data_IF_293562477651
#
_entry.id   IF_293562477651
#
_cell.length_a   1.000
_cell.length_b   1.000
_cell.length_c   1.000
_cell.angle_alpha   90.00
_cell.angle_beta   90.00
_cell.angle_gamma   90.00
#
_symmetry.space_group_name_H-M   'P 1'
#
loop_
_entity.id
_entity.type
_entity.pdbx_description
1 polymer ?
#
# COMPACT_ATOMS: atom_id res chain seq x y z
N UNK A 1 -5.41 -9.08 8.18
CA UNK A 1 -5.75 -8.27 7.13
C UNK A 1 -6.79 -9.01 6.49
N UNK A 2 -8.18 -8.50 6.13
CA UNK A 2 -8.72 -8.43 5.27
C UNK A 2 -9.58 -7.51 5.27
N UNK A 3 -9.89 -6.44 5.05
CA UNK A 3 -11.12 -5.08 4.75
C UNK A 3 -11.04 -5.23 3.06
N UNK A 4 -11.74 -6.25 2.48
CA UNK A 4 -12.10 -6.32 0.51
C UNK A 4 -12.98 -5.19 0.88
N UNK A 5 -12.99 -4.10 0.42
CA UNK A 5 -14.35 -3.30 -0.01
C UNK A 5 -14.54 -4.04 -1.46
N UNK A 6 -15.55 -4.87 -1.77
CA UNK A 6 -15.96 -5.31 -3.60
C UNK A 6 -15.81 -6.83 -3.29
N UNK A 7 -16.69 -7.51 -4.06
CA UNK A 7 -16.54 -8.44 -4.69
C UNK A 7 -16.24 -8.44 -6.02
N UNK A 8 -15.60 -7.70 -6.39
CA UNK A 8 -15.70 -7.57 -8.57
C UNK A 8 -14.49 -5.84 -8.41
N UNK A 9 -13.55 -6.02 -9.02
CA UNK A 9 -12.64 -5.52 -9.52
C UNK A 9 -11.18 -5.86 -9.63
N UNK A 10 -9.84 -5.24 -10.31
CA UNK A 10 -9.14 -5.69 -10.57
C UNK A 10 -8.15 -4.80 -9.00
N UNK A 11 -8.92 -4.26 -8.37
CA UNK A 11 -7.96 -2.85 -7.51
C UNK A 11 -8.35 -3.54 -6.09
N UNK A 12 -7.65 -3.47 -4.66
CA UNK A 12 -7.74 -3.36 -3.80
C UNK A 12 -7.69 -2.14 -3.25
N UNK A 13 -8.52 -1.65 -1.97
CA UNK A 13 -7.63 -0.93 -1.66
C UNK A 13 -7.57 -1.37 -0.15
N UNK A 14 -6.37 -1.02 0.59
CA UNK A 14 -6.46 -1.36 2.14
C UNK A 14 -5.79 -0.13 2.81
N UNK A 15 -5.75 0.02 4.52
CA UNK A 15 -5.44 0.96 5.04
C UNK A 15 -4.36 0.42 5.81
N UNK A 16 -3.31 0.74 6.43
CA UNK A 16 -2.09 0.28 6.91
C UNK A 16 -2.52 1.22 8.75
N UNK A 17 -2.11 0.34 9.27
CA UNK A 17 -1.90 0.77 10.95
C UNK A 17 -1.34 2.11 11.33
N UNK A 18 -2.23 3.03 12.12
CA UNK A 18 -1.40 3.75 12.43
C UNK A 18 -0.07 3.68 13.27
N UNK A 19 0.54 5.11 12.87
CA UNK A 19 2.03 5.01 12.40
C UNK A 19 2.71 4.63 11.37
N UNK A 20 1.83 4.15 10.49
CA UNK A 20 2.81 3.67 9.24
C UNK A 20 2.10 4.77 7.98
N UNK A 21 2.66 4.38 6.60
CA UNK A 21 2.88 4.99 5.68
C UNK A 21 2.49 4.77 4.28
N UNK A 22 1.90 4.54 3.64
CA UNK A 22 1.74 3.53 2.22
C UNK A 22 2.93 3.95 1.88
N UNK A 23 4.16 5.36 1.68
CA UNK A 23 4.95 5.53 0.81
C UNK A 23 6.41 5.03 1.05
N UNK A 24 6.60 4.83 2.79
CA UNK A 24 7.62 3.75 3.29
C UNK A 24 7.32 2.76 2.73
N UNK A 25 6.43 1.87 2.68
CA UNK A 25 5.76 0.62 2.87
C UNK A 25 6.36 0.48 1.15
N UNK A 26 5.56 1.28 0.07
CA UNK A 26 6.34 1.55 -0.95
C UNK A 26 7.35 1.39 -1.23
N UNK A 27 8.09 2.26 -0.60
CA UNK A 27 10.01 1.72 -0.90
C UNK A 27 10.31 1.11 -0.67
N UNK A 28 10.15 0.53 0.56
CA UNK A 28 10.69 -1.13 0.85
C UNK A 28 10.24 -2.21 0.02
N UNK A 29 8.81 -2.33 -0.14
CA UNK A 29 8.53 -3.37 -1.90
C UNK A 29 9.51 -3.13 -2.77
N UNK A 30 9.53 -1.92 -3.11
CA UNK A 30 10.31 -1.57 -4.30
C UNK A 30 11.96 -2.37 -4.07
N UNK A 31 12.53 -2.44 -3.22
CA UNK A 31 13.77 -3.22 -3.38
C UNK A 31 13.32 -4.97 -3.35
N UNK A 32 12.12 -5.09 -3.57
CA UNK A 32 11.76 -6.27 -3.93
C UNK A 32 11.24 -6.51 -4.78
N UNK A 33 11.53 -5.72 -5.89
CA UNK A 33 10.47 -6.06 -7.35
C UNK A 33 9.05 -5.44 -7.25
N UNK A 34 8.48 -5.34 -6.27
CA UNK A 34 6.92 -5.01 -6.07
C UNK A 34 7.00 -3.43 -6.10
N UNK A 35 5.38 -3.11 -6.41
CA UNK A 35 4.98 -1.83 -6.33
C UNK A 35 3.74 -1.77 -6.01
N UNK A 36 3.78 -0.35 -4.84
CA UNK A 36 2.13 -0.25 -4.83
C UNK A 36 1.36 1.36 -4.96
N UNK A 37 0.23 1.43 -5.31
CA UNK A 37 0.17 2.88 -5.76
C UNK A 37 -0.73 3.69 -4.27
N UNK A 38 -0.01 4.71 -3.96
CA UNK A 38 0.13 5.40 -2.89
C UNK A 38 -1.61 6.05 -2.91
N UNK A 39 -2.32 5.98 -2.23
CA UNK A 39 -3.72 6.48 -1.98
C UNK A 39 -3.19 8.27 -2.25
N UNK A 40 -2.15 8.80 -1.71
CA UNK A 40 -1.82 10.41 -1.99
C UNK A 40 -1.83 10.64 -3.62
N UNK A 41 -1.36 9.93 -4.24
CA UNK A 41 -1.76 10.40 -5.77
C UNK A 41 -2.52 9.97 -6.45
N UNK A 42 -4.05 9.46 -5.45
CA UNK A 42 -5.45 9.30 -6.05
C UNK A 42 -5.57 10.48 -5.40
N UNK A 43 -5.13 11.53 -4.75
CA UNK A 43 -6.06 12.61 -3.68
C UNK A 43 -6.84 14.01 -5.05
N UNK A 44 -7.72 13.68 -5.21
CA UNK A 44 -8.04 14.73 -5.91
C UNK A 44 -8.86 16.15 -5.06
N UNK A 45 -8.33 16.16 -4.40
CA UNK A 45 -8.71 17.23 -3.68
C UNK A 45 -7.18 18.22 -2.96
N UNK A 46 -6.15 17.43 -3.81
CA UNK A 46 -4.74 17.80 -3.80
C UNK A 46 -5.04 19.15 -3.94
N UNK A 47 -4.41 20.57 -4.06
CA UNK A 47 -4.56 22.00 -4.29
C UNK A 47 -3.79 21.93 -5.85
N UNK A 48 -3.59 22.41 -6.80
CA UNK A 48 -3.22 22.26 -8.35
C UNK A 48 -2.01 22.75 -7.94
N UNK A 49 -2.18 24.06 -6.64
CA UNK A 49 -0.85 24.55 -6.19
C UNK A 49 -0.05 23.35 -5.65
N UNK A 50 1.23 23.20 -6.26
CA UNK A 50 2.02 22.35 -5.69
C UNK A 50 2.62 22.81 -4.28
N UNK A 51 2.13 23.30 -3.23
CA UNK A 51 2.10 24.08 -2.03
C UNK A 51 3.25 22.38 -1.29
N UNK A 52 3.97 22.50 -0.69
CA UNK A 52 5.17 21.30 -0.31
C UNK A 52 4.48 21.13 1.30
N UNK A 53 3.49 22.03 1.51
CA UNK A 53 2.72 21.79 3.51
C UNK A 53 1.90 21.11 3.05
N UNK A 54 1.39 20.78 1.78
CA UNK A 54 0.04 19.84 1.75
C UNK A 54 0.09 18.34 2.34
N UNK A 55 -0.55 18.09 3.15
CA UNK A 55 -0.59 16.66 4.22
C UNK A 55 -1.90 16.08 3.92
N UNK A 56 -1.88 14.80 2.80
CA UNK A 56 -3.26 13.99 2.44
C UNK A 56 -3.41 13.31 3.82
N UNK A 57 -4.69 13.37 3.51
CA UNK A 57 -5.14 12.75 5.05
C UNK A 57 -5.16 11.03 4.67
N UNK A 58 -4.89 10.43 3.41
CA UNK A 58 -4.63 9.48 2.74
C UNK A 58 -3.16 8.27 2.90
N UNK A 59 -2.64 9.02 3.85
CA UNK A 59 -1.08 8.46 3.59
C UNK A 59 -1.11 7.20 4.11
N UNK A 60 -1.81 6.44 4.64
CA UNK A 60 -2.02 5.41 5.08
C UNK A 60 -2.76 4.54 4.04
N UNK A 61 -3.29 5.03 3.46
CA UNK A 61 -3.77 3.89 2.25
C UNK A 61 -3.06 3.66 1.22
N UNK A 62 -3.57 2.52 0.74
CA UNK A 62 -2.69 2.26 -0.70
C UNK A 62 -3.75 1.38 -1.79
N UNK A 63 -3.22 1.48 -3.07
CA UNK A 63 -4.36 0.37 -3.78
C UNK A 63 -2.92 -0.50 -4.61
N UNK A 64 -3.10 -1.63 -4.62
CA UNK A 64 -2.73 -3.08 -4.99
C UNK A 64 -3.35 -3.14 -6.14
N UNK A 65 -3.11 -3.65 -7.37
CA UNK A 65 -3.93 -4.70 -8.47
C UNK A 65 -2.44 -5.94 -8.78
N UNK A 66 -3.19 -7.37 -8.61
CA UNK A 66 -2.71 -8.10 -9.13
C UNK A 66 -2.62 -8.30 -11.18
N UNK A 67 -3.52 -7.59 -11.69
CA UNK A 67 -2.77 -7.28 -12.71
C UNK A 67 -3.60 -8.78 -13.74
N UNK A 68 -2.33 -8.65 -14.53
CA UNK A 68 -2.22 -9.95 -15.81
C UNK A 68 -1.61 -10.91 -15.35
N UNK A 69 -1.32 -10.51 -13.92
CA UNK A 69 -0.32 -12.12 -13.03
C UNK A 69 -1.06 -13.54 -13.30
N UNK A 70 -0.30 -14.38 -13.72
CA UNK A 70 -0.47 -15.62 -13.79
C UNK A 70 -1.30 -16.02 -12.06
N UNK A 71 -2.09 -17.09 -12.11
CA UNK A 71 -2.56 -17.39 -11.19
C UNK A 71 -1.42 -18.32 -9.97
N UNK A 72 -0.94 -18.91 -10.62
CA UNK A 72 0.80 -19.43 -10.19
C UNK A 72 1.98 -18.38 -9.23
N UNK A 73 1.52 -17.53 -9.47
CA UNK A 73 2.37 -16.35 -9.07
C UNK A 73 1.57 -15.39 -7.22
N UNK A 74 0.03 -15.97 -7.45
CA UNK A 74 -0.35 -14.64 -6.65
C UNK A 74 -0.23 -15.21 -5.24
N UNK A 75 0.24 -16.45 -4.77
CA UNK A 75 0.38 -16.90 -3.52
C UNK A 75 2.22 -16.47 -3.40
N UNK A 76 3.04 -16.53 -4.25
CA UNK A 76 4.38 -15.83 -3.97
C UNK A 76 3.83 -14.28 -3.94
N UNK A 77 3.23 -13.68 -4.34
CA UNK A 77 3.00 -11.83 -4.45
C UNK A 77 2.80 -11.75 -2.83
N UNK A 78 1.94 -13.01 -2.31
CA UNK A 78 1.09 -12.34 -1.39
C UNK A 78 2.43 -12.38 -0.16
N UNK A 79 2.89 -13.74 -0.22
CA UNK A 79 4.11 -13.85 0.89
C UNK A 79 5.57 -13.19 0.79
N UNK A 80 5.46 -12.50 -0.22
CA UNK A 80 6.37 -11.08 -0.53
C UNK A 80 6.11 -10.03 0.29
N UNK A 81 4.72 -9.70 0.16
CA UNK A 81 3.98 -8.45 0.81
C UNK A 81 3.95 -8.75 2.00
N UNK A 82 3.43 -9.75 2.17
CA UNK A 82 3.42 -10.05 3.99
C UNK A 82 5.02 -10.03 4.81
N UNK A 83 5.82 -10.26 4.20
CA UNK A 83 7.56 -10.20 4.30
C UNK A 83 7.53 -8.94 4.91
N UNK A 84 7.32 -8.28 3.73
CA UNK A 84 7.71 -6.78 3.85
C UNK A 84 6.79 -5.91 4.81
N UNK A 85 5.78 -5.86 4.76
CA UNK A 85 4.96 -5.78 5.81
C UNK A 85 5.03 -6.45 7.45
N UNK A 86 5.63 -7.44 7.86
CA UNK A 86 5.68 -8.00 9.06
C UNK A 86 7.34 -7.12 9.44
N UNK A 87 8.30 -7.39 8.16
CA UNK A 87 9.24 -6.44 8.69
C UNK A 87 8.99 -4.80 8.94
N UNK A 88 8.21 -4.10 7.79
CA UNK A 88 7.81 -2.51 8.52
C UNK A 88 7.16 -2.43 9.60
N UNK A 89 6.36 -3.36 10.35
CA UNK A 89 5.57 -3.69 11.59
C UNK A 89 6.78 -4.02 12.72
N UNK A 90 7.72 -4.78 12.42
CA UNK A 90 8.78 -5.12 13.35
C UNK A 90 9.64 -3.67 13.50
N UNK A 91 10.02 -3.22 12.72
CA UNK A 91 10.73 -1.88 12.53
C UNK A 91 10.03 -0.52 13.27
N UNK A 92 8.61 -0.32 13.27
CA UNK A 92 7.98 0.46 13.82
C UNK A 92 7.52 0.03 15.28
N UNK A 93 8.01 -1.27 16.05
CA UNK A 93 7.42 -1.35 17.07
C UNK A 93 6.27 -1.96 17.25
N UNK A 94 5.31 -1.77 15.99
CA UNK A 94 3.79 -2.13 16.20
C UNK A 94 3.82 -3.32 16.18
N UNK A 95 3.68 -3.85 17.83
CA UNK A 95 3.76 -5.47 18.16
C UNK A 95 2.08 -5.75 18.07
N UNK A 96 1.61 -7.12 17.21
CA UNK A 96 0.81 -7.71 17.05
C UNK A 96 -0.22 -7.77 18.52
#
# INVERSE_FOLDING_TARGET
MVYTLGKGGFYHWLELPEGMTSDELNKRLFKHGAAILCASDCDMARPHSKDPSYVTPYERFFRFSFGPLLPETFEDDVRLFREVYEEYKRDMGIAS
#
